data_IF_645559518886
#
_entry.id   IF_645559518886
#
_cell.length_a   1.000
_cell.length_b   1.000
_cell.length_c   1.000
_cell.angle_alpha   90.00
_cell.angle_beta   90.00
_cell.angle_gamma   90.00
#
_symmetry.space_group_name_H-M   'P 1'
#
loop_
_entity.id
_entity.type
_entity.pdbx_description
1 polymer ?
#
# COMPACT_ATOMS: atom_id res chain seq x y z
N UNK A 1 -39.27 -1.34 18.86
CA UNK A 1 -39.34 -1.43 17.18
C UNK A 1 -39.56 -0.36 16.90
N UNK A 2 -38.03 -0.60 15.92
CA UNK A 2 -37.42 0.92 15.68
C UNK A 2 -37.64 0.87 13.91
N UNK A 3 -38.31 1.99 13.61
CA UNK A 3 -38.49 2.50 12.39
C UNK A 3 -37.47 2.21 11.08
N UNK A 4 -37.40 1.44 10.02
CA UNK A 4 -36.74 1.16 9.22
C UNK A 4 -37.01 1.98 7.88
N UNK A 5 -36.29 3.62 7.58
CA UNK A 5 -36.92 4.26 6.52
C UNK A 5 -36.04 3.93 5.87
N UNK A 6 -36.19 3.15 4.71
CA UNK A 6 -35.90 2.64 2.93
C UNK A 6 -36.08 4.19 2.32
N UNK A 7 -34.81 5.24 1.80
CA UNK A 7 -35.04 5.98 1.07
C UNK A 7 -34.80 5.85 -0.31
N UNK A 8 -35.97 5.65 -1.69
CA UNK A 8 -35.39 4.84 -2.48
C UNK A 8 -34.67 6.29 -3.67
N UNK A 9 -33.99 5.92 -4.05
CA UNK A 9 -32.41 6.77 -5.16
C UNK A 9 -33.57 6.56 -6.38
N UNK A 10 -34.46 7.74 -6.36
CA UNK A 10 -34.71 8.06 -8.10
C UNK A 10 -33.69 8.67 -9.33
N UNK A 11 -33.30 7.16 -9.83
CA UNK A 11 -32.72 8.20 -11.35
C UNK A 11 -33.55 8.09 -12.32
N UNK A 12 -33.40 9.79 -12.52
CA UNK A 12 -33.52 10.27 -13.58
C UNK A 12 -33.62 10.12 -14.78
N UNK A 13 -34.12 9.15 -15.87
CA UNK A 13 -33.64 8.81 -16.99
C UNK A 13 -34.07 9.95 -17.62
N UNK A 14 -33.55 10.95 -18.75
CA UNK A 14 -33.76 11.68 -19.80
C UNK A 14 -33.92 11.11 -20.88
N UNK A 15 -35.00 10.39 -21.56
CA UNK A 15 -34.75 10.14 -23.27
C UNK A 15 -34.82 11.43 -24.24
N UNK A 16 -34.20 11.56 -24.86
CA UNK A 16 -34.28 12.85 -26.07
C UNK A 16 -34.34 11.73 -27.22
N UNK A 17 -35.45 12.36 -27.61
CA UNK A 17 -35.67 11.69 -29.12
C UNK A 17 -35.58 12.32 -30.11
N UNK A 18 -34.67 11.96 -31.14
CA UNK A 18 -34.76 11.67 -32.69
C UNK A 18 -34.53 12.76 -33.54
N UNK A 19 -33.55 12.34 -34.62
CA UNK A 19 -33.79 12.97 -35.87
C UNK A 19 -32.31 12.44 -36.19
N UNK A 20 -32.78 11.97 -37.66
CA UNK A 20 -32.54 10.68 -38.62
C UNK A 20 -30.85 11.03 -39.07
N UNK A 21 -30.47 9.72 -39.59
CA UNK A 21 -29.49 9.58 -40.33
C UNK A 21 -27.99 10.51 -41.30
N UNK A 22 -27.02 10.49 -40.78
CA UNK A 22 -26.01 9.71 -41.59
C UNK A 22 -24.55 8.94 -41.05
N UNK A 23 -24.50 8.31 -41.77
CA UNK A 23 -23.28 7.54 -42.24
C UNK A 23 -22.30 7.94 -42.99
N UNK A 24 -21.65 9.11 -41.88
CA UNK A 24 -20.55 8.94 -42.21
C UNK A 24 -19.44 8.41 -41.78
N UNK A 25 -18.65 7.69 -42.31
CA UNK A 25 -16.96 7.49 -42.33
C UNK A 25 -16.29 8.41 -41.99
N UNK A 26 -16.82 8.91 -40.34
CA UNK A 26 -15.55 9.33 -39.43
C UNK A 26 -15.17 8.24 -38.66
N UNK A 27 -13.77 8.02 -38.54
CA UNK A 27 -13.12 7.06 -37.70
C UNK A 27 -13.36 7.89 -36.24
N UNK A 28 -14.01 7.02 -35.63
CA UNK A 28 -14.05 7.16 -34.07
C UNK A 28 -12.44 7.86 -33.15
N UNK A 29 -12.32 8.74 -33.52
CA UNK A 29 -10.76 9.36 -32.57
C UNK A 29 -10.82 8.61 -31.49
N UNK A 30 -10.49 7.70 -30.96
CA UNK A 30 -10.36 7.29 -29.72
C UNK A 30 -9.51 8.22 -29.11
N UNK A 31 -10.02 8.84 -27.85
CA UNK A 31 -8.88 9.85 -26.84
C UNK A 31 -8.29 8.98 -26.77
N UNK A 32 -7.17 9.08 -27.31
CA UNK A 32 -6.01 8.38 -26.61
C UNK A 32 -5.91 9.78 -25.29
N UNK A 33 -6.22 9.23 -24.43
CA UNK A 33 -5.64 9.87 -23.14
C UNK A 33 -4.24 9.35 -23.08
N UNK A 34 -3.18 10.17 -23.24
CA UNK A 34 -1.96 10.12 -23.35
C UNK A 34 -1.51 10.36 -21.71
N UNK A 35 -1.38 8.96 -21.09
CA UNK A 35 -1.23 9.03 -19.69
C UNK A 35 0.16 9.51 -19.72
N UNK A 36 0.44 10.78 -19.34
CA UNK A 36 1.78 11.25 -18.93
C UNK A 36 2.53 9.96 -18.12
N UNK A 37 4.29 9.58 -18.58
CA UNK A 37 5.02 8.70 -17.72
C UNK A 37 4.66 8.87 -16.43
N UNK A 38 4.19 8.19 -15.45
CA UNK A 38 4.16 7.87 -14.17
C UNK A 38 5.22 7.41 -13.81
N UNK A 39 6.29 8.14 -13.23
CA UNK A 39 7.30 7.87 -12.40
C UNK A 39 7.38 6.55 -11.50
N UNK A 40 8.04 5.89 -11.82
CA UNK A 40 7.73 4.38 -10.95
C UNK A 40 7.95 4.79 -9.31
N UNK A 41 7.58 4.04 -8.70
CA UNK A 41 7.65 4.35 -7.44
C UNK A 41 9.00 3.81 -6.70
N UNK A 42 9.77 4.46 -5.93
CA UNK A 42 10.92 4.16 -5.23
C UNK A 42 10.50 3.30 -3.54
N UNK A 43 11.46 2.48 -3.63
CA UNK A 43 11.50 1.58 -2.41
C UNK A 43 12.93 2.42 -1.37
N UNK A 44 12.47 2.77 -0.02
CA UNK A 44 13.36 3.22 1.12
C UNK A 44 13.59 2.23 1.66
N UNK A 45 14.48 1.57 2.46
CA UNK A 45 15.17 0.61 3.45
C UNK A 45 15.17 1.68 4.79
N UNK A 46 14.93 1.35 6.06
CA UNK A 46 15.01 1.74 7.47
C UNK A 46 16.11 1.00 7.78
N UNK A 47 16.25 1.79 9.38
CA UNK A 47 17.10 0.82 9.82
C UNK A 47 17.14 -0.90 10.22
N UNK A 48 17.95 -1.54 10.45
CA UNK A 48 17.73 -2.44 11.09
C UNK A 48 16.97 -2.59 12.68
N UNK A 49 16.39 -3.03 13.35
CA UNK A 49 15.93 -3.20 14.85
C UNK A 49 15.33 -4.45 15.28
N UNK A 50 16.35 -4.43 16.48
CA UNK A 50 16.14 -5.86 17.19
C UNK A 50 15.01 -5.97 18.32
N UNK A 51 14.28 -7.29 18.26
CA UNK A 51 13.38 -7.42 19.39
C UNK A 51 12.17 -6.91 19.36
N UNK A 52 11.47 -6.89 20.54
CA UNK A 52 10.63 -5.57 20.72
C UNK A 52 10.14 -4.69 21.16
N UNK A 53 11.56 -4.24 21.57
CA UNK A 53 12.06 -3.27 22.15
C UNK A 53 12.19 -2.02 20.93
N UNK A 54 12.83 -2.31 19.83
CA UNK A 54 12.92 -1.31 19.02
C UNK A 54 12.10 -1.46 17.67
N UNK A 55 11.82 -0.17 17.18
CA UNK A 55 11.09 -0.13 15.64
C UNK A 55 12.08 0.58 14.60
N UNK A 56 12.02 -0.44 13.44
CA UNK A 56 12.26 0.00 12.53
C UNK A 56 11.41 1.02 11.27
N UNK A 57 12.31 1.81 11.05
CA UNK A 57 11.37 3.32 10.15
C UNK A 57 11.88 3.57 8.88
N UNK A 58 11.25 3.35 8.11
CA UNK A 58 12.05 3.51 6.66
C UNK A 58 11.19 5.25 5.95
N UNK A 59 11.48 6.23 6.26
CA UNK A 59 11.13 7.54 5.95
C UNK A 59 11.26 8.23 4.22
N UNK A 60 9.87 8.02 3.86
CA UNK A 60 9.87 8.57 2.62
C UNK A 60 10.74 9.77 2.02
N UNK A 61 11.76 10.06 1.26
CA UNK A 61 12.40 11.78 1.11
C UNK A 61 11.68 12.85 1.06
N UNK A 62 11.64 13.82 1.30
CA UNK A 62 11.19 14.61 0.70
C UNK A 62 10.74 14.93 -0.45
N UNK A 63 9.51 15.25 -0.43
CA UNK A 63 9.00 16.10 -2.11
C UNK A 63 8.62 14.19 -2.66
N UNK A 64 8.18 13.23 -1.54
CA UNK A 64 7.79 12.20 -2.31
C UNK A 64 6.84 11.52 -0.90
N UNK A 65 5.39 10.90 -1.77
CA UNK A 65 4.28 10.41 -0.40
C UNK A 65 4.51 9.04 -0.30
N UNK A 66 4.43 8.55 1.12
CA UNK A 66 4.45 6.93 1.32
C UNK A 66 3.26 6.56 0.66
N UNK A 67 3.66 5.55 -0.23
CA UNK A 67 1.96 5.08 -0.77
C UNK A 67 1.82 3.29 -0.68
N UNK A 68 2.80 2.86 0.24
CA UNK A 68 2.74 1.56 1.08
C UNK A 68 4.01 0.98 1.72
N UNK A 69 4.24 -0.11 2.02
CA UNK A 69 5.33 -0.28 2.70
C UNK A 69 5.51 -1.75 3.11
N UNK A 70 6.59 -2.43 3.60
CA UNK A 70 6.38 -3.88 3.95
C UNK A 70 7.76 -3.96 4.78
N UNK A 71 8.12 -5.11 5.42
CA UNK A 71 9.41 -5.50 6.18
C UNK A 71 10.51 -7.04 5.54
N UNK A 72 11.30 -6.70 5.38
CA UNK A 72 12.44 -7.99 5.92
C UNK A 72 12.20 -8.34 7.59
N UNK A 73 12.35 -9.75 7.71
CA UNK A 73 12.57 -9.97 8.93
C UNK A 73 14.07 -11.11 8.75
N UNK A 74 15.21 -10.89 10.05
CA UNK A 74 15.46 -12.45 10.45
C UNK A 74 15.09 -12.65 11.43
N UNK A 75 14.34 -13.75 11.81
CA UNK A 75 13.98 -14.35 13.03
C UNK A 75 15.13 -15.03 13.89
N UNK A 76 14.55 -15.43 14.87
CA UNK A 76 15.53 -16.03 16.38
C UNK A 76 15.28 -17.49 15.39
N UNK A 77 16.25 -18.53 15.68
CA UNK A 77 16.18 -19.87 15.32
C UNK A 77 16.59 -20.33 16.51
N UNK A 78 15.78 -21.26 17.27
CA UNK A 78 16.13 -22.59 17.89
C UNK A 78 17.31 -23.87 17.14
N UNK A 79 18.56 -24.44 18.16
CA UNK A 79 19.10 -24.58 17.11
C UNK A 79 19.50 -26.28 17.96
N UNK A 80 19.03 -27.56 17.52
CA UNK A 80 19.28 -28.50 18.00
C UNK A 80 21.49 -28.87 18.34
N UNK A 81 21.79 -29.67 19.33
CA UNK A 81 23.27 -30.12 19.75
C UNK A 81 24.18 -30.19 18.13
N UNK A 82 23.53 -30.14 16.79
CA UNK A 82 23.88 -30.92 15.82
C UNK A 82 23.59 -29.40 14.51
N UNK A 83 23.58 -28.39 15.43
CA UNK A 83 23.11 -26.72 14.55
C UNK A 83 22.25 -27.05 13.76
N UNK A 84 21.27 -27.83 13.79
CA UNK A 84 20.14 -28.25 12.70
C UNK A 84 18.88 -27.01 13.25
N UNK A 85 18.53 -26.26 12.75
CA UNK A 85 16.92 -25.83 13.18
C UNK A 85 15.94 -26.41 13.32
N UNK A 86 15.92 -26.65 14.63
CA UNK A 86 14.77 -27.03 15.09
C UNK A 86 12.99 -26.34 15.44
N UNK A 87 13.16 -24.92 15.53
CA UNK A 87 12.19 -23.99 15.97
C UNK A 87 12.55 -22.52 15.19
N UNK A 88 11.46 -22.08 14.82
CA UNK A 88 12.01 -20.10 14.53
C UNK A 88 10.43 -19.64 15.25
N UNK A 89 10.97 -19.08 16.49
CA UNK A 89 10.25 -18.38 16.95
C UNK A 89 10.70 -16.61 17.12
N UNK A 90 9.63 -16.17 16.12
CA UNK A 90 9.30 -14.65 15.97
C UNK A 90 7.94 -14.38 15.35
N UNK A 91 7.55 -12.67 15.94
CA UNK A 91 6.25 -12.73 15.30
C UNK A 91 6.73 -11.00 15.31
N UNK A 92 5.53 -11.15 14.20
CA UNK A 92 5.41 -9.34 13.28
C UNK A 92 4.72 -8.92 14.23
N UNK A 93 5.26 -7.50 15.41
CA UNK A 93 4.43 -7.03 15.58
C UNK A 93 3.51 -5.49 15.73
N UNK A 94 4.43 -5.21 14.54
CA UNK A 94 3.93 -3.69 13.95
C UNK A 94 4.37 -3.76 12.33
N UNK A 95 3.73 -3.56 11.76
CA UNK A 95 3.82 -3.57 10.27
C UNK A 95 2.67 -2.78 9.49
N UNK A 96 3.19 -1.06 9.64
CA UNK A 96 1.83 -0.25 9.02
C UNK A 96 2.32 0.96 9.21
N UNK A 97 1.87 2.17 8.24
CA UNK A 97 2.40 3.67 8.14
C UNK A 97 2.47 4.10 9.84
N UNK A 98 3.42 5.02 10.43
CA UNK A 98 3.98 4.98 11.48
C UNK A 98 2.96 6.53 12.08
N UNK A 99 1.71 6.16 13.27
CA UNK A 99 1.51 7.16 14.09
C UNK A 99 2.23 8.49 14.36
N UNK A 100 3.14 8.03 14.75
CA UNK A 100 4.20 9.07 15.37
C UNK A 100 5.11 9.82 14.22
N UNK A 101 5.25 9.22 13.48
CA UNK A 101 6.31 10.03 12.15
C UNK A 101 6.03 9.63 10.85
N UNK A 102 4.94 11.25 10.35
CA UNK A 102 4.80 11.56 9.09
C UNK A 102 5.67 10.48 7.79
N UNK A 103 4.99 10.64 6.77
CA UNK A 103 5.50 9.87 5.98
C UNK A 103 6.43 8.52 6.27
N UNK A 104 6.18 7.61 6.80
CA UNK A 104 7.55 6.71 7.43
C UNK A 104 6.43 4.84 7.32
N UNK A 105 7.60 4.19 6.77
CA UNK A 105 6.68 3.25 7.46
C UNK A 105 7.31 2.42 8.15
N UNK A 106 6.71 1.88 8.91
CA UNK A 106 7.02 1.02 10.65
C UNK A 106 7.18 -0.48 10.83
N UNK A 107 7.82 -0.74 11.36
CA UNK A 107 8.14 -2.27 11.37
C UNK A 107 8.61 -2.93 12.53
N UNK A 108 8.27 -3.93 13.34
CA UNK A 108 8.77 -4.47 14.79
C UNK A 108 8.49 -6.03 14.30
N UNK A 109 9.38 -6.88 15.30
CA UNK A 109 9.56 -8.11 15.78
C UNK A 109 9.63 -8.27 16.94
N UNK A 110 9.29 -9.75 17.43
CA UNK A 110 9.34 -9.92 18.81
C UNK A 110 10.62 -10.23 19.28
N UNK A 111 11.82 -10.89 18.67
CA UNK A 111 13.03 -11.36 19.45
C UNK A 111 13.73 -11.21 18.13
N UNK A 112 13.72 -11.10 16.88
CA UNK A 112 14.57 -11.30 16.00
C UNK A 112 15.33 -9.67 15.40
N UNK A 113 15.28 -9.13 14.23
CA UNK A 113 15.49 -8.24 13.75
C UNK A 113 14.74 -7.84 12.67
N UNK A 114 14.00 -6.51 12.75
CA UNK A 114 13.22 -6.11 11.56
C UNK A 114 13.83 -5.04 11.12
N UNK A 115 13.32 -4.97 9.75
CA UNK A 115 14.09 -3.88 8.83
C UNK A 115 12.56 -3.69 7.62
N UNK A 116 12.39 -2.38 8.17
CA UNK A 116 11.30 -1.79 7.11
C UNK A 116 11.39 -1.14 5.91
N UNK A 117 10.51 -1.60 5.04
CA UNK A 117 10.77 -1.01 3.94
C UNK A 117 9.62 0.45 3.39
N UNK A 118 9.48 1.26 2.78
CA UNK A 118 9.06 2.71 2.46
C UNK A 118 8.93 2.65 1.08
N UNK A 119 7.26 2.28 0.15
CA UNK A 119 7.17 2.69 -1.20
C UNK A 119 6.92 3.94 -1.29
N UNK A 120 7.89 4.83 -1.93
CA UNK A 120 7.50 6.05 -2.11
C UNK A 120 7.07 6.55 -3.75
N UNK A 121 6.68 7.58 -3.76
CA UNK A 121 5.78 8.07 -5.08
C UNK A 121 6.26 9.26 -5.21
N UNK A 122 6.80 10.11 -6.18
CA UNK A 122 6.64 11.46 -6.27
C UNK A 122 4.54 11.40 -6.31
N UNK A 123 4.43 13.25 -6.12
CA UNK A 123 3.53 13.78 -6.27
C UNK A 123 3.00 13.60 -7.68
#
# INVERSE_FOLDING_TARGET
MANTKMWKVTVRTAVVAGCAAVFALGGAANPTNAQTPKTPPTVVQGNQAKGSNEVSFATCPVGTTLIGGGYQIVPNVQLNFNNQVIAVSDIVRINAPSLSRPNTWAAQVNTGIAISYALCSNN
#
